data_IF_984579040599
#
_entry.id   IF_984579040599
#
_cell.length_a   1.000
_cell.length_b   1.000
_cell.length_c   1.000
_cell.angle_alpha   90.00
_cell.angle_beta   90.00
_cell.angle_gamma   90.00
#
_symmetry.space_group_name_H-M   'P 1'
#
loop_
_entity.id
_entity.type
_entity.pdbx_description
1 polymer ?
#
# COMPACT_ATOMS: atom_id res chain seq x y z
N UNK A 1 3.95 11.25 -1.85
CA UNK A 1 2.31 11.93 -2.38
C UNK A 1 1.80 13.04 -2.15
N UNK A 2 0.95 13.96 -2.54
CA UNK A 2 0.07 14.94 -2.40
C UNK A 2 -0.68 14.57 -2.14
N UNK A 3 -1.71 15.02 -0.85
CA UNK A 3 -2.48 14.34 0.06
C UNK A 3 -3.59 13.90 -0.50
N UNK A 4 -4.51 14.74 -1.33
CA UNK A 4 -5.31 14.54 -2.30
C UNK A 4 -5.48 13.53 -2.94
N UNK A 5 -4.25 13.30 -3.75
CA UNK A 5 -3.99 12.48 -4.56
C UNK A 5 -3.52 10.82 -3.86
N UNK A 6 -2.59 11.04 -2.45
CA UNK A 6 -2.70 9.88 -1.82
C UNK A 6 -4.09 9.31 -1.37
N UNK A 7 -5.15 9.78 -1.21
CA UNK A 7 -6.49 9.97 -0.33
C UNK A 7 -7.05 9.07 -1.80
N UNK A 8 -7.29 9.20 -2.73
CA UNK A 8 -7.51 8.56 -4.04
C UNK A 8 -6.54 7.18 -3.84
N UNK A 9 -5.67 7.06 -3.86
CA UNK A 9 -4.55 5.91 -4.11
C UNK A 9 -4.61 5.17 -3.29
N UNK A 10 -4.92 5.49 -1.54
CA UNK A 10 -5.36 4.53 -1.03
C UNK A 10 -6.75 3.89 -0.60
N UNK A 11 -7.49 4.83 -1.27
CA UNK A 11 -8.99 3.98 -1.63
C UNK A 11 -9.40 2.60 -2.76
N UNK A 12 -8.21 3.38 -4.06
CA UNK A 12 -7.96 2.27 -4.78
C UNK A 12 -7.43 1.25 -3.91
N UNK A 13 -6.72 1.26 -3.21
CA UNK A 13 -5.77 0.24 -2.62
C UNK A 13 -6.62 -0.38 -1.84
N UNK A 14 -7.29 -0.30 -0.96
CA UNK A 14 -8.26 -0.29 -0.14
C UNK A 14 -9.01 -1.76 -0.73
N UNK A 15 -9.70 -1.13 -2.06
CA UNK A 15 -10.71 -1.87 -3.06
C UNK A 15 -9.66 -2.77 -3.91
N UNK A 16 -8.60 -3.14 -3.90
CA UNK A 16 -7.78 -4.01 -4.24
C UNK A 16 -7.47 -5.19 -4.26
N UNK A 17 -7.37 -6.48 -4.87
CA UNK A 17 -6.86 -7.85 -4.23
C UNK A 17 -5.65 -7.87 -3.52
N UNK A 18 -5.00 -8.89 -2.77
CA UNK A 18 -3.73 -8.31 -2.02
C UNK A 18 -2.76 -8.14 -3.11
N UNK A 19 -2.80 -9.30 -4.11
CA UNK A 19 -1.70 -9.11 -5.12
C UNK A 19 -1.46 -7.57 -5.72
N UNK A 20 -2.68 -7.33 -5.98
CA UNK A 20 -2.87 -5.85 -6.26
C UNK A 20 -2.57 -4.71 -5.49
N UNK A 21 -2.52 -4.70 -4.30
CA UNK A 21 -2.10 -4.02 -3.01
C UNK A 21 -0.79 -4.27 -2.85
N UNK A 22 -0.01 -5.38 -2.91
CA UNK A 22 1.44 -5.44 -2.99
C UNK A 22 2.15 -4.75 -4.36
N UNK A 23 1.71 -5.07 -5.76
CA UNK A 23 2.12 -4.49 -6.94
C UNK A 23 2.21 -2.82 -6.61
N UNK A 24 1.07 -2.25 -6.36
CA UNK A 24 0.73 -0.58 -5.95
C UNK A 24 1.71 -0.28 -4.67
N UNK A 25 2.12 -1.23 -4.00
CA UNK A 25 2.92 -0.82 -2.49
C UNK A 25 4.55 -0.30 -3.14
N UNK A 26 4.67 -1.45 -3.65
CA UNK A 26 5.93 -1.49 -4.12
C UNK A 26 6.38 -0.13 -5.64
N UNK A 27 5.04 -0.40 -6.36
CA UNK A 27 5.49 0.32 -7.62
C UNK A 27 4.76 2.27 -7.21
N UNK A 28 4.20 2.26 -5.82
CA UNK A 28 4.07 3.88 -5.51
C UNK A 28 5.37 4.94 -5.32
N UNK A 29 5.36 5.72 -6.23
CA UNK A 29 6.40 6.68 -5.36
C UNK A 29 6.29 8.02 -5.09
N UNK A 30 7.15 8.53 -3.97
CA UNK A 30 6.74 9.84 -3.45
C UNK A 30 5.93 9.53 -2.18
N UNK A 31 5.85 8.58 -1.63
CA UNK A 31 5.19 8.05 -0.60
C UNK A 31 5.90 9.12 0.56
N UNK A 32 5.63 9.22 1.50
CA UNK A 32 5.95 9.36 2.22
C UNK A 32 6.29 8.53 3.93
N UNK A 33 6.67 8.37 5.29
CA UNK A 33 6.88 7.32 5.98
C UNK A 33 5.12 7.27 6.19
N UNK A 34 5.24 8.39 7.02
CA UNK A 34 3.65 8.33 7.58
C UNK A 34 2.48 7.57 6.03
N UNK A 35 2.69 7.93 5.06
CA UNK A 35 1.77 7.48 3.86
C UNK A 35 1.92 5.69 4.22
N UNK A 36 2.87 5.35 3.51
CA UNK A 36 3.55 3.95 3.63
C UNK A 36 2.76 3.07 4.83
N UNK A 37 3.19 4.04 6.06
CA UNK A 37 2.41 2.99 7.60
C UNK A 37 0.61 3.34 7.65
N UNK A 38 -0.14 3.74 6.44
CA UNK A 38 -1.23 4.37 6.68
C UNK A 38 -1.53 3.38 5.56
N UNK A 39 -1.25 2.76 4.67
CA UNK A 39 -0.98 2.12 3.50
C UNK A 39 -1.28 0.63 4.10
N UNK A 40 -0.24 -0.08 5.17
CA UNK A 40 0.28 -0.90 6.29
C UNK A 40 -0.93 -1.01 7.18
N UNK A 41 -2.03 -0.29 7.70
CA UNK A 41 -2.89 -0.32 8.38
C UNK A 41 -3.75 -0.63 7.85
N UNK A 42 -4.28 -0.83 6.27
CA UNK A 42 -4.77 -0.94 5.48
C UNK A 42 -4.86 -2.20 4.81
N UNK A 43 -3.96 -2.89 4.99
CA UNK A 43 -3.50 -4.77 4.56
C UNK A 43 -4.09 -5.02 5.10
N UNK A 44 -4.12 -6.69 4.52
CA UNK A 44 -4.95 -7.66 5.37
C UNK A 44 -3.35 -8.21 6.36
N UNK A 45 -3.73 -8.21 7.44
CA UNK A 45 -2.82 -8.79 8.27
C UNK A 45 -1.96 -10.02 8.56
N UNK A 46 -2.78 -11.28 7.75
CA UNK A 46 -2.51 -12.52 7.70
C UNK A 46 -1.57 -12.91 6.62
N UNK A 47 -1.88 -11.46 4.93
CA UNK A 47 -0.75 -11.32 4.41
C UNK A 47 0.29 -10.03 3.94
N UNK A 48 0.59 -10.01 5.23
CA UNK A 48 1.89 -8.78 5.76
C UNK A 48 2.72 -10.05 5.24
N UNK A 49 2.90 -11.31 5.56
CA UNK A 49 4.04 -11.80 4.92
C UNK A 49 4.54 -12.10 3.45
N UNK A 50 3.06 -12.00 3.11
CA UNK A 50 3.42 -11.98 1.39
C UNK A 50 3.98 -10.83 0.94
N UNK A 51 4.03 -9.34 1.65
CA UNK A 51 4.62 -8.31 1.08
C UNK A 51 5.70 -8.50 1.50
N UNK A 52 6.33 -8.70 2.47
CA UNK A 52 7.67 -8.35 3.08
C UNK A 52 8.94 -9.51 2.36
N UNK A 53 8.08 -10.63 1.52
CA UNK A 53 8.61 -11.36 0.76
C UNK A 53 9.13 -10.74 -0.67
N UNK A 54 8.05 -9.83 -1.32
CA UNK A 54 8.10 -9.13 -2.45
C UNK A 54 9.15 -7.69 -2.32
N UNK A 55 9.07 -7.33 -1.08
CA UNK A 55 10.09 -6.55 -1.00
C UNK A 55 11.46 -7.39 -0.40
N UNK A 56 11.51 -8.20 -0.04
CA UNK A 56 13.20 -8.65 -0.24
C UNK A 56 13.51 -8.99 -1.26
#
# INVERSE_FOLDING_TARGET
MEIMAFEKFKEDFINADTDKKIEMYISAEDLTQYQYKELLKVFPYNEIGKLEKALA
#
